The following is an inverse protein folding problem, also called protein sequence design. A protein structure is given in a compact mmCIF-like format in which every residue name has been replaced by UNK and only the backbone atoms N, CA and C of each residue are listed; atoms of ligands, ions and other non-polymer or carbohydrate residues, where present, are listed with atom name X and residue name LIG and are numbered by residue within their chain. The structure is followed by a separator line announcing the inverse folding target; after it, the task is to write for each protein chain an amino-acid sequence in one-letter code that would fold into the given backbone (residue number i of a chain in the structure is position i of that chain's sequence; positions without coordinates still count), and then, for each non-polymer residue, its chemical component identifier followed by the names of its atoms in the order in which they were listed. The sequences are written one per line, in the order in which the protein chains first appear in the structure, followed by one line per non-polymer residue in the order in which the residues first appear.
data_IF_478506589078
#
_entry.id   IF_478506589078
#
_cell.length_a   1.000
_cell.length_b   1.000
_cell.length_c   1.000
_cell.angle_alpha   90.00
_cell.angle_beta   90.00
_cell.angle_gamma   90.00
#
_symmetry.space_group_name_H-M   'P 1'
#
loop_
_entity.id
_entity.type
_entity.pdbx_description
1 polymer ?
#
# COMPACT_ATOMS: atom_id res chain seq x y z
N UNK A 1 -25.84 6.21 -7.60
CA UNK A 1 -25.69 4.86 -7.96
C UNK A 1 -25.12 4.26 -6.84
N UNK A 2 -26.24 3.38 -6.19
CA UNK A 2 -25.67 2.65 -4.52
C UNK A 2 -24.63 1.74 -4.27
N UNK A 3 -23.69 2.10 -3.63
CA UNK A 3 -22.37 1.16 -3.83
C UNK A 3 -23.29 -0.09 -2.40
N UNK A 4 -23.15 -0.60 -3.02
CA UNK A 4 -24.01 -1.75 -1.92
C UNK A 4 -22.77 -2.16 -0.89
N UNK A 5 -23.51 -2.78 0.15
CA UNK A 5 -23.43 -3.41 1.39
C UNK A 5 -22.46 -4.16 1.14
N UNK A 6 -20.66 -4.41 1.18
CA UNK A 6 -19.96 -5.36 0.84
C UNK A 6 -19.52 -6.44 2.06
N UNK A 7 -20.89 -6.24 3.05
CA UNK A 7 -20.59 -7.44 4.38
C UNK A 7 -20.84 -9.12 3.49
N UNK A 8 -21.05 -9.54 2.45
CA UNK A 8 -21.37 -10.40 2.26
C UNK A 8 -19.97 -11.06 1.47
N UNK A 9 -19.76 -12.41 2.00
CA UNK A 9 -19.02 -12.87 1.21
C UNK A 9 -19.69 -13.88 0.47
N UNK A 10 -19.14 -13.47 -0.67
CA UNK A 10 -19.51 -14.83 -1.83
C UNK A 10 -19.54 -15.68 -2.31
N UNK A 11 -20.55 -16.63 -2.19
CA UNK A 11 -20.86 -17.92 -2.25
C UNK A 11 -20.10 -19.01 -3.44
N UNK A 12 -19.44 -20.25 -2.88
CA UNK A 12 -18.38 -21.30 -3.63
C UNK A 12 -19.57 -21.95 -4.55
N UNK A 13 -19.05 -21.63 -5.69
CA UNK A 13 -19.59 -22.93 -6.48
C UNK A 13 -18.49 -23.85 -6.79
N UNK A 14 -18.95 -25.04 -6.40
CA UNK A 14 -17.66 -25.86 -6.27
C UNK A 14 -16.56 -26.64 -7.39
N UNK A 15 -17.17 -25.84 -8.66
CA UNK A 15 -16.82 -26.21 -9.80
C UNK A 15 -15.71 -25.38 -10.24
N UNK A 16 -15.82 -24.64 -10.30
CA UNK A 16 -15.02 -22.85 -10.91
C UNK A 16 -14.72 -21.89 -9.65
N UNK A 17 -13.43 -21.63 -9.42
CA UNK A 17 -13.43 -20.43 -8.13
C UNK A 17 -14.25 -19.56 -8.47
N UNK A 18 -14.43 -18.38 -7.24
CA UNK A 18 -15.46 -17.23 -6.68
C UNK A 18 -15.90 -17.10 -7.82
N UNK A 19 -17.23 -17.36 -8.33
CA UNK A 19 -18.29 -16.42 -9.17
C UNK A 19 -18.37 -14.70 -9.03
N UNK A 20 -17.63 -14.11 -8.45
CA UNK A 20 -17.73 -12.80 -8.23
C UNK A 20 -16.57 -11.85 -8.98
N UNK A 21 -16.91 -10.53 -8.45
CA UNK A 21 -16.64 -9.70 -9.82
C UNK A 21 -15.49 -8.96 -8.98
N UNK A 22 -15.38 -9.51 -7.49
CA UNK A 22 -14.37 -8.50 -6.95
C UNK A 22 -13.11 -9.44 -6.87
N UNK A 23 -12.13 -8.58 -5.95
CA UNK A 23 -10.50 -9.60 -6.40
C UNK A 23 -10.62 -10.94 -5.66
N UNK A 24 -9.27 -11.24 -5.71
CA UNK A 24 -9.26 -12.74 -5.18
C UNK A 24 -8.17 -12.21 -4.19
N UNK A 25 -9.36 -12.63 -3.35
CA UNK A 25 -8.35 -12.19 -1.79
C UNK A 25 -7.94 -13.41 -0.56
N UNK A 26 -6.71 -13.96 -1.08
CA UNK A 26 -6.25 -15.22 -0.16
C UNK A 26 -6.62 -15.27 0.88
N UNK A 27 -6.99 -13.84 1.73
CA UNK A 27 -6.92 -14.22 3.25
C UNK A 27 -8.66 -14.57 3.35
N UNK A 28 -9.45 -14.43 2.69
CA UNK A 28 -10.76 -15.00 2.34
C UNK A 28 -11.35 -16.46 1.89
N UNK A 29 -10.30 -16.92 1.16
CA UNK A 29 -10.34 -18.34 0.49
C UNK A 29 -10.26 -19.78 1.89
N UNK A 30 -11.10 -21.03 1.22
CA UNK A 30 -10.49 -21.97 2.15
C UNK A 30 -9.54 -22.56 1.39
N UNK A 31 -8.81 -23.73 1.92
CA UNK A 31 -7.56 -24.32 1.63
C UNK A 31 -8.13 -24.85 0.13
N UNK A 32 -9.14 -25.53 0.17
CA UNK A 32 -9.15 -26.24 -1.21
C UNK A 32 -9.35 -25.15 -2.19
N UNK A 33 -10.51 -24.24 -1.63
CA UNK A 33 -10.43 -22.49 -2.77
C UNK A 33 -9.46 -22.38 -3.40
N UNK A 34 -7.95 -21.89 -2.08
CA UNK A 34 -6.71 -21.53 -2.36
C UNK A 34 -6.43 -22.38 -3.57
N UNK A 35 -5.97 -23.54 -3.52
CA UNK A 35 -5.67 -24.89 -4.78
C UNK A 35 -6.18 -24.57 -5.64
N UNK A 36 -7.73 -24.38 -5.54
CA UNK A 36 -7.80 -23.92 -7.27
C UNK A 36 -8.13 -22.51 -8.14
N UNK A 37 -7.57 -21.60 -7.33
CA UNK A 37 -7.39 -20.61 -7.54
C UNK A 37 -5.47 -20.30 -8.32
N UNK A 38 -4.91 -21.27 -7.52
CA UNK A 38 -3.28 -20.90 -7.74
C UNK A 38 -2.61 -20.89 -9.15
N UNK A 39 -3.10 -22.58 -9.44
CA UNK A 39 -2.87 -22.70 -10.77
C UNK A 39 -3.18 -21.69 -11.75
N UNK A 40 -4.18 -20.70 -11.67
CA UNK A 40 -4.39 -19.47 -12.63
C UNK A 40 -3.62 -18.57 -12.44
N UNK A 41 -2.86 -18.10 -11.23
CA UNK A 41 -2.47 -16.78 -10.81
C UNK A 41 -1.03 -16.61 -11.31
N UNK A 42 -0.58 -15.54 -12.25
CA UNK A 42 0.10 -15.00 -12.66
C UNK A 42 1.14 -14.21 -11.53
N UNK A 43 0.57 -13.66 -10.67
CA UNK A 43 0.91 -12.60 -9.50
C UNK A 43 -0.20 -12.21 -8.53
N UNK A 44 1.06 -12.51 -7.60
CA UNK A 44 0.07 -12.00 -6.24
C UNK A 44 0.84 -10.55 -5.45
N UNK A 45 -0.44 -9.70 -5.19
CA UNK A 45 0.05 -8.52 -4.68
C UNK A 45 0.34 -8.60 -3.32
N UNK A 46 1.21 -8.04 -2.73
CA UNK A 46 1.32 -7.89 -1.28
C UNK A 46 1.12 -6.55 -0.09
N UNK A 47 0.03 -6.27 -0.08
CA UNK A 47 0.17 -5.00 0.52
C UNK A 47 0.71 -4.87 1.39
N UNK A 48 1.37 -3.95 1.83
CA UNK A 48 2.37 -3.13 3.10
C UNK A 48 1.86 -1.94 3.45
N UNK A 49 1.50 -1.76 4.85
CA UNK A 49 1.32 -0.46 4.80
C UNK A 49 2.16 -0.55 6.14
N UNK A 50 1.71 0.79 7.49
CA UNK A 50 1.90 0.62 8.72
C UNK A 50 0.76 1.07 10.06
N UNK A 51 1.10 1.15 10.84
CA UNK A 51 0.33 1.33 11.91
C UNK A 51 1.12 2.72 12.63
N UNK A 52 0.95 3.72 12.04
CA UNK A 52 1.19 5.01 12.33
C UNK A 52 0.29 6.49 12.87
N UNK A 53 0.46 7.34 13.41
CA UNK A 53 -0.16 8.95 13.62
C UNK A 53 -0.03 9.23 12.50
N UNK A 54 -1.54 9.68 11.96
CA UNK A 54 -1.63 10.87 10.78
C UNK A 54 -2.20 12.29 11.01
N UNK A 55 -1.69 12.41 12.13
CA UNK A 55 -2.60 13.67 12.64
C UNK A 55 -3.48 13.41 13.55
N UNK A 56 -4.49 14.72 13.67
CA UNK A 56 -5.99 14.43 14.42
C UNK A 56 -7.24 13.74 13.82
N UNK A 57 -7.03 14.02 12.31
CA UNK A 57 -8.71 13.94 11.54
C UNK A 57 -8.28 12.18 10.66
N UNK A 58 -6.99 11.63 10.92
CA UNK A 58 -7.16 10.17 10.31
C UNK A 58 -6.86 9.57 11.21
N UNK A 59 -6.86 8.28 10.68
CA UNK A 59 -7.14 6.58 11.85
C UNK A 59 -5.57 6.22 11.78
N UNK A 60 -5.11 5.67 12.73
CA UNK A 60 -3.13 5.12 12.35
C UNK A 60 -3.55 3.91 11.79
N UNK A 61 -4.85 3.67 11.06
CA UNK A 61 -4.32 2.51 10.18
C UNK A 61 -4.44 2.82 8.09
N UNK A 62 -4.24 4.15 8.04
CA UNK A 62 -4.08 5.21 7.00
C UNK A 62 -3.53 4.22 5.46
N UNK A 63 -2.20 3.82 6.04
CA UNK A 63 -1.54 3.18 5.13
C UNK A 63 -2.00 1.91 4.45
N UNK A 64 -2.08 0.86 6.17
CA UNK A 64 -3.30 -0.39 5.54
C UNK A 64 -3.80 -0.07 4.59
N UNK A 65 -4.76 0.56 5.21
CA UNK A 65 -6.31 0.70 4.20
C UNK A 65 -5.95 1.47 3.15
N UNK A 66 -4.86 2.04 2.55
CA UNK A 66 -4.90 2.66 1.34
C UNK A 66 -4.11 1.22 0.29
N UNK A 67 -3.25 0.39 0.96
CA UNK A 67 -2.62 -0.55 0.41
C UNK A 67 -3.56 -1.83 -0.51
N UNK A 68 -4.43 -2.09 0.82
CA UNK A 68 -5.49 -3.10 0.52
C UNK A 68 -6.31 -2.80 -0.38
N UNK A 69 -6.89 -1.44 -0.36
CA UNK A 69 -7.83 -0.86 -1.40
C UNK A 69 -7.07 -0.78 -2.84
N UNK A 70 -5.76 0.03 -2.90
CA UNK A 70 -5.66 -0.11 -4.36
C UNK A 70 -5.06 -1.60 -4.57
N UNK A 71 -4.56 -2.03 -3.74
CA UNK A 71 -4.41 -3.59 -4.52
C UNK A 71 -5.29 -4.47 -4.90
N UNK A 72 -6.74 -4.59 -3.71
CA UNK A 72 -8.02 -4.90 -4.02
C UNK A 72 -8.69 -4.28 -5.50
N UNK A 73 -8.45 -3.16 -6.15
CA UNK A 73 -8.93 -2.28 -7.10
C UNK A 73 -8.27 -2.79 -8.47
N UNK A 74 -6.66 -2.74 -8.03
CA UNK A 74 -5.89 -3.40 -9.32
C UNK A 74 -5.92 -5.15 -9.88
N UNK A 75 -6.42 -5.59 -8.40
CA UNK A 75 -6.29 -6.81 -8.92
C UNK A 75 -7.95 -7.70 -9.32
N UNK A 76 -8.50 -6.76 -8.77
CA UNK A 76 -10.19 -6.96 -9.94
C UNK A 76 -10.27 -6.91 -10.80
N UNK A 77 -9.39 -5.14 -11.66
CA UNK A 77 -8.97 -5.20 -13.20
C UNK A 77 -8.64 -6.44 -13.85
N UNK A 78 -7.18 -6.68 -12.78
CA UNK A 78 -6.60 -8.45 -13.45
C UNK A 78 -7.16 -10.04 -13.45
N UNK A 79 -8.54 -10.20 -12.60
CA UNK A 79 -8.70 -11.16 -13.00
C UNK A 79 -8.91 -11.79 -14.11
N UNK A 80 -8.53 -13.41 -14.12
CA UNK A 80 -8.52 -13.91 -12.44
C UNK A 80 -6.82 -14.51 -12.47
N UNK A 81 -5.98 -13.66 -13.16
CA UNK A 81 -4.74 -13.75 -13.02
C UNK A 81 -3.93 -13.43 -11.67
N UNK A 82 -4.77 -12.45 -10.93
CA UNK A 82 -3.80 -11.75 -9.89
C UNK A 82 -5.12 -11.72 -8.43
N UNK A 83 -3.97 -11.91 -7.30
CA UNK A 83 -4.30 -12.37 -6.16
C UNK A 83 -4.17 -11.09 -5.22
N UNK A 84 -4.27 -11.02 -3.87
CA UNK A 84 -3.92 -10.50 -2.86
C UNK A 84 -3.70 -10.52 -1.81
N UNK A 85 -2.47 -11.13 -1.30
CA UNK A 85 -2.07 -11.17 0.17
C UNK A 85 -2.51 -11.06 1.21
N UNK A 86 -2.75 -11.43 2.63
CA UNK A 86 -3.35 -10.86 3.71
C UNK A 86 -2.32 -9.39 3.34
N UNK A 87 -2.68 -8.53 4.00
CA UNK A 87 -1.49 -7.14 4.30
C UNK A 87 -1.15 -7.02 5.58
N UNK A 88 0.51 -6.38 5.46
CA UNK A 88 1.10 -6.64 6.39
C UNK A 88 1.19 -5.16 7.21
N UNK A 89 0.10 -5.14 8.49
CA UNK A 89 -0.26 -3.99 8.95
C UNK A 89 0.33 -2.89 9.82
N UNK A 90 1.31 -3.01 9.94
CA UNK A 90 2.92 -2.57 10.57
C UNK A 90 4.47 -2.60 9.79
N UNK A 91 4.59 -1.36 9.80
CA UNK A 91 5.95 -0.98 9.47
C UNK A 91 6.73 -0.56 9.88
N UNK A 92 7.98 0.29 9.52
CA UNK A 92 9.09 0.80 10.41
C UNK A 92 8.42 2.15 10.33
N UNK A 93 8.11 2.21 11.83
CA UNK A 93 7.66 4.05 11.73
C UNK A 93 8.37 4.07 13.28
N UNK A 94 9.49 4.26 13.19
CA UNK A 94 9.98 4.42 14.51
C UNK A 94 10.04 6.24 14.62
N UNK A 95 10.13 7.03 13.09
CA UNK A 95 9.97 8.21 13.22
C UNK A 95 8.62 8.90 13.54
N UNK A 96 7.61 8.30 14.04
CA UNK A 96 6.59 8.67 14.49
C UNK A 96 6.10 8.01 15.87
N UNK A 97 7.21 7.68 16.86
CA UNK A 97 6.97 6.57 18.13
C UNK A 97 7.00 8.20 18.66
N UNK A 98 7.27 9.19 18.50
CA UNK A 98 6.82 10.48 19.48
C UNK A 98 5.50 11.04 19.64
N UNK A 99 4.98 10.15 18.98
CA UNK A 99 3.19 10.26 19.13
C UNK A 99 2.60 9.21 19.56
N UNK A 100 0.91 9.17 20.12
CA UNK A 100 0.61 8.02 20.39
C UNK A 100 -0.03 7.37 19.47
N UNK A 101 -0.32 6.07 19.47
CA UNK A 101 -0.76 5.10 18.47
C UNK A 101 0.06 4.41 17.75
N UNK A 102 1.10 4.96 17.24
CA UNK A 102 2.05 4.37 16.43
C UNK A 102 2.58 2.85 17.05
N UNK A 103 2.52 1.91 16.19
CA UNK A 103 3.18 0.32 16.18
C UNK A 103 4.35 0.52 15.36
N UNK A 104 6.09 0.57 15.36
CA UNK A 104 6.86 -0.04 14.68
C UNK A 104 7.52 -1.50 14.92
N UNK A 105 7.81 -1.84 13.63
CA UNK A 105 8.94 -2.76 13.65
C UNK A 105 9.98 -2.14 13.57
N UNK A 106 10.88 -3.22 13.97
CA UNK A 106 12.80 -3.24 13.24
C UNK A 106 12.67 -3.52 11.99
N UNK A 107 13.71 -2.84 10.87
CA UNK A 107 13.66 -3.15 9.71
C UNK A 107 13.73 -4.60 9.59
N UNK A 108 14.85 -5.39 10.15
CA UNK A 108 14.79 -7.18 10.06
C UNK A 108 13.19 -7.76 10.29
N UNK A 109 12.79 -7.26 11.05
CA UNK A 109 11.68 -7.82 11.29
C UNK A 109 10.39 -7.57 9.84
N UNK A 110 10.07 -6.42 9.65
CA UNK A 110 9.36 -6.36 8.56
C UNK A 110 10.41 -6.65 7.22
N UNK A 111 11.52 -7.35 7.35
CA UNK A 111 12.42 -8.13 6.05
C UNK A 111 11.77 -8.92 6.41
N UNK A 112 12.09 -10.02 7.55
CA UNK A 112 11.73 -11.43 7.95
C UNK A 112 10.51 -11.53 7.61
N UNK A 113 8.83 -10.84 8.08
CA UNK A 113 7.93 -11.10 7.65
C UNK A 113 7.52 -11.44 6.09
N UNK A 114 8.05 -10.34 5.23
CA UNK A 114 8.32 -10.09 3.79
C UNK A 114 8.71 -11.64 3.49
N UNK A 115 9.70 -11.87 3.60
CA UNK A 115 10.37 -13.45 3.42
C UNK A 115 10.08 -14.53 3.65
N UNK A 116 9.12 -14.56 5.20
CA UNK A 116 8.76 -16.04 4.78
C UNK A 116 7.20 -15.93 4.50
N UNK A 117 6.71 -14.04 4.31
CA UNK A 117 5.18 -14.49 3.22
C UNK A 117 5.36 -14.57 2.11
N UNK A 118 6.51 -14.82 1.39
CA UNK A 118 6.81 -15.10 -0.19
C UNK A 118 7.73 -16.44 -0.18
N UNK A 119 8.24 -16.44 0.81
CA UNK A 119 8.73 -17.97 0.85
C UNK A 119 7.61 -19.02 0.75
N UNK A 120 6.28 -18.85 1.83
CA UNK A 120 5.24 -19.53 2.18
C UNK A 120 4.21 -19.71 0.87
N UNK A 121 4.58 -18.66 -0.10
CA UNK A 121 3.35 -18.99 -1.55
C UNK A 121 4.22 -19.16 -2.49
N UNK A 122 5.31 -18.80 -2.60
CA UNK A 122 6.31 -19.83 -3.31
C UNK A 122 6.81 -21.37 -3.14
N UNK A 123 6.47 -21.59 -1.96
CA UNK A 123 6.02 -23.34 -1.69
C UNK A 123 5.17 -23.78 -2.24
N UNK A 124 4.08 -23.20 -2.98
CA UNK A 124 3.01 -23.64 -3.67
C UNK A 124 2.91 -23.24 -4.95
N UNK A 125 4.21 -23.12 -5.37
CA UNK A 125 4.35 -22.63 -6.89
C UNK A 125 4.26 -21.34 -7.67
N UNK A 126 4.27 -19.90 -6.90
CA UNK A 126 3.67 -19.08 -7.43
C UNK A 126 4.82 -18.70 -7.72
N UNK A 127 5.10 -17.80 -8.62
CA UNK A 127 6.97 -17.22 -8.89
C UNK A 127 6.90 -15.80 -9.47
N UNK A 128 5.90 -15.18 -9.02
CA UNK A 128 5.80 -13.51 -9.48
C UNK A 128 4.96 -12.70 -8.13
N UNK A 129 5.10 -11.84 -7.89
CA UNK A 129 5.14 -11.17 -6.06
C UNK A 129 5.40 -9.38 -6.56
N UNK A 130 4.67 -8.99 -6.09
CA UNK A 130 4.79 -7.46 -6.17
C UNK A 130 4.32 -6.78 -5.01
N UNK A 131 5.06 -6.33 -3.99
CA UNK A 131 5.12 -5.91 -2.78
C UNK A 131 4.20 -4.41 -3.16
N UNK A 132 3.38 -3.97 -2.46
CA UNK A 132 3.01 -2.80 -2.63
C UNK A 132 2.67 -1.99 -1.52
N UNK A 133 3.67 -0.78 -1.14
CA UNK A 133 3.93 -0.21 -0.28
C UNK A 133 3.08 1.39 -0.01
N UNK A 134 2.56 1.43 0.71
CA UNK A 134 2.31 2.70 0.62
C UNK A 134 2.77 4.05 1.74
N UNK A 135 3.75 3.11 2.85
CA UNK A 135 4.36 3.90 3.60
C UNK A 135 5.79 4.37 3.46
N UNK A 136 6.66 5.41 3.60
CA UNK A 136 7.72 5.84 3.00
C UNK A 136 8.71 5.27 3.94
N UNK A 137 8.44 4.74 5.39
CA UNK A 137 9.73 4.34 6.36
C UNK A 137 9.88 2.87 6.09
N UNK A 138 9.04 2.12 4.84
CA UNK A 138 9.21 0.80 4.89
C UNK A 138 10.21 1.12 3.58
N UNK A 139 10.33 1.79 2.77
CA UNK A 139 11.42 1.73 1.49
C UNK A 139 12.52 0.86 1.44
N UNK A 140 13.40 1.26 2.77
CA UNK A 140 14.53 0.72 2.91
C UNK A 140 14.96 -0.75 3.12
N UNK A 141 13.76 -1.44 3.89
CA UNK A 141 13.30 -2.44 4.33
C UNK A 141 12.50 -3.58 3.21
N UNK A 142 12.12 -2.53 2.76
CA UNK A 142 11.43 -3.51 1.60
C UNK A 142 12.49 -3.86 0.08
N UNK A 143 13.34 -2.88 0.00
CA UNK A 143 14.20 -3.14 -1.05
C UNK A 143 15.51 -4.01 -0.87
N UNK A 144 15.85 -4.32 0.19
CA UNK A 144 16.80 -5.26 1.05
C UNK A 144 15.94 -6.24 0.91
N UNK A 145 14.73 -6.56 1.45
CA UNK A 145 13.51 -8.28 1.22
C UNK A 145 13.52 -8.25 -0.05
N UNK A 146 13.24 -7.37 -0.97
CA UNK A 146 12.96 -7.98 -2.48
C UNK A 146 14.31 -8.34 -3.03
N UNK A 147 15.83 -7.95 -2.76
CA UNK A 147 17.12 -8.71 -3.09
C UNK A 147 17.32 -10.10 -2.63
N UNK A 148 17.01 -10.25 -1.43
CA UNK A 148 17.18 -11.47 -0.32
C UNK A 148 16.36 -12.24 -0.96
N UNK A 149 14.89 -11.96 -1.42
CA UNK A 149 14.05 -13.36 -1.97
C UNK A 149 14.58 -13.59 -2.89
N UNK A 150 15.18 -12.53 -3.87
CA UNK A 150 15.70 -13.07 -5.19
C UNK A 150 16.69 -14.29 -5.20
N UNK A 151 17.61 -13.34 -4.59
CA UNK A 151 19.15 -13.84 -4.95
C UNK A 151 19.44 -15.48 -3.64
N UNK A 152 17.97 -15.37 -2.45
CA UNK A 152 18.29 -16.42 -1.57
C UNK A 152 17.18 -17.27 -1.55
N UNK A 153 16.45 -16.65 -2.39
CA UNK A 153 15.40 -18.16 -2.01
C UNK A 153 14.90 -18.33 -3.55
N UNK A 154 15.61 -18.09 -4.59
CA UNK A 154 14.94 -18.61 -5.92
C UNK A 154 13.76 -17.70 -6.69
N UNK A 155 12.95 -16.84 -6.05
CA UNK A 155 11.92 -16.85 -6.50
C UNK A 155 12.23 -15.38 -7.62
N UNK A 156 11.87 -16.31 -8.91
CA UNK A 156 12.01 -15.46 -10.41
C UNK A 156 12.06 -13.89 -10.27
N UNK A 157 10.41 -13.45 -10.30
CA UNK A 157 10.73 -12.54 -10.10
C UNK A 157 9.45 -11.96 -8.95
N UNK A 158 10.77 -10.90 -8.40
CA UNK A 158 10.07 -10.41 -7.14
C UNK A 158 10.62 -8.37 -7.05
N UNK A 159 9.30 -8.06 -6.58
CA UNK A 159 9.57 -6.68 -7.36
C UNK A 159 8.71 -5.57 -6.00
N UNK A 160 9.15 -4.43 -5.69
CA UNK A 160 8.57 -3.46 -4.76
C UNK A 160 8.26 -2.36 -5.75
N UNK A 161 6.65 -1.76 -5.07
CA UNK A 161 6.46 -0.66 -5.47
C UNK A 161 6.06 0.69 -4.70
N UNK A 162 6.76 2.18 -4.35
CA UNK A 162 6.47 2.75 -3.09
C UNK A 162 5.05 3.24 -3.84
N UNK A 163 3.88 2.50 -4.11
CA UNK A 163 2.74 3.07 -3.91
C UNK A 163 2.23 4.67 -3.67
N UNK A 164 2.40 5.07 -2.33
CA UNK A 164 2.82 5.98 -1.86
C UNK A 164 2.19 7.26 -2.79
N UNK A 165 3.78 6.80 -3.82
CA UNK A 165 3.99 7.88 -5.14
C UNK A 165 3.21 8.08 -6.00
N UNK A 166 2.51 7.05 -6.25
CA UNK A 166 1.28 7.19 -7.57
C UNK A 166 -0.24 8.11 -6.88
N UNK A 167 -0.30 7.51 -5.36
CA UNK A 167 -1.48 8.08 -5.07
C UNK A 167 -0.88 10.08 -5.07
N UNK A 168 0.13 10.10 -4.13
CA UNK A 168 0.69 11.62 -4.15
C UNK A 168 1.13 12.46 -5.48
N UNK A 169 1.26 11.68 -6.37
CA UNK A 169 1.68 12.32 -8.22
C UNK A 169 -0.04 12.81 -8.29
N UNK A 170 -1.05 11.51 -8.26
CA UNK A 170 -2.35 11.98 -8.67
C UNK A 170 -2.93 13.09 -7.55
N UNK A 171 -2.66 13.22 -6.52
CA UNK A 171 -3.18 14.32 -5.62
C UNK A 171 -2.45 15.16 -5.86
N UNK A 172 -0.91 15.54 -6.28
CA UNK A 172 -0.60 16.54 -6.56
C UNK A 172 -1.16 18.04 -7.68
N UNK A 173 -1.98 16.40 -9.03
CA UNK A 173 -2.53 16.95 -10.13
C UNK A 173 -3.51 17.67 -9.68
N UNK A 174 -4.47 17.31 -8.65
CA UNK A 174 -5.60 17.39 -8.28
C UNK A 174 -5.63 18.87 -7.38
N UNK A 175 -5.40 18.49 -6.46
CA UNK A 175 -5.29 18.98 -5.22
C UNK A 175 -4.29 20.18 -5.07
N UNK A 176 -3.26 20.04 -5.47
CA UNK A 176 -2.00 20.94 -5.72
C UNK A 176 -0.71 20.39 -4.40
N UNK A 177 0.15 21.02 -4.51
CA UNK A 177 1.58 20.67 -4.33
C UNK A 177 1.63 20.85 -2.16
N UNK A 178 1.25 21.77 -2.03
CA UNK A 178 0.58 21.51 -0.95
C UNK A 178 0.06 20.84 -0.03
N UNK A 179 -0.96 19.70 -0.62
CA UNK A 179 -1.93 18.55 -0.15
C UNK A 179 -0.80 17.64 0.37
N UNK A 180 0.61 17.60 -0.28
CA UNK A 180 1.40 16.64 -0.89
C UNK A 180 2.02 16.57 0.76
N UNK A 181 1.65 15.24 1.31
CA UNK A 181 2.64 14.95 2.67
C UNK A 181 1.96 14.04 3.56
N UNK A 182 2.00 13.51 4.58
CA UNK A 182 1.79 12.73 5.95
C UNK A 182 0.65 13.19 6.84
N UNK A 183 -0.16 12.60 6.88
CA UNK A 183 -1.50 13.73 7.44
C UNK A 183 -2.51 14.35 6.37
N UNK A 184 -1.48 14.40 4.94
CA UNK A 184 -1.86 15.79 3.94
C UNK A 184 -3.21 15.47 3.42
N UNK A 185 -3.84 15.93 2.26
CA UNK A 185 -5.02 16.27 1.42
C UNK A 185 -4.64 15.15 0.42
N UNK A 186 -3.94 14.53 0.03
CA UNK A 186 -4.07 12.97 -0.67
C UNK A 186 -4.37 11.71 0.41
N UNK A 187 -3.64 11.58 1.16
CA UNK A 187 -4.35 10.71 2.51
C UNK A 187 -5.86 10.87 2.66
N UNK A 188 -5.83 12.40 3.09
CA UNK A 188 -7.15 12.49 4.04
C UNK A 188 -8.35 12.12 2.88
N UNK A 189 -8.02 12.76 1.83
CA UNK A 189 -8.99 12.39 0.74
C UNK A 189 -9.41 11.06 0.03
N UNK A 190 -8.53 9.55 -0.18
CA UNK A 190 -8.28 8.65 0.10
C UNK A 190 -8.71 7.89 1.25
N UNK A 191 -8.92 8.31 2.25
CA UNK A 191 -9.69 7.53 3.48
C UNK A 191 -11.23 8.22 3.64
N UNK A 192 -11.35 9.42 3.26
CA UNK A 192 -12.73 10.25 3.18
C UNK A 192 -13.17 9.27 2.04
N UNK A 193 -12.49 8.58 1.09
CA UNK A 193 -13.51 7.17 -0.21
C UNK A 193 -13.44 6.76 0.30
N UNK A 194 -12.59 5.53 0.74
CA UNK A 194 -12.28 4.02 1.35
C UNK A 194 -13.49 3.98 2.84
N UNK A 195 -12.90 5.36 3.88
CA UNK A 195 -13.79 4.53 5.50
C UNK A 195 -14.21 5.87 6.14
N UNK A 196 -14.81 7.32 5.37
CA UNK A 196 -15.03 8.40 5.95
C UNK A 196 -15.96 8.52 7.34
N UNK A 197 -16.28 6.60 7.71
CA UNK A 197 -16.78 6.87 8.93
C UNK A 197 -15.41 6.68 10.13
N UNK A 198 -14.26 6.64 9.66
CA UNK A 198 -12.84 6.86 10.58
C UNK A 198 -12.23 7.91 10.24
N UNK A 199 -12.61 9.33 9.44
CA UNK A 199 -11.95 10.45 9.85
C UNK A 199 -12.72 11.19 10.55
N UNK A 200 -12.13 12.00 10.93
CA UNK A 200 -12.71 12.84 12.34
C UNK A 200 -12.72 14.56 10.96
N UNK A 201 -13.97 14.47 10.80
CA UNK A 201 -14.52 15.98 9.86
C UNK A 201 -13.91 17.08 10.43
N UNK A 202 -14.30 17.21 12.11
CA UNK A 202 -13.95 18.71 13.19
C UNK A 202 -12.33 18.68 13.08
N UNK A 203 -11.68 17.98 13.00
CA UNK A 203 -10.13 18.34 12.62
C UNK A 203 -9.31 18.14 11.57
N UNK A 204 -10.22 17.73 10.24
CA UNK A 204 -9.88 17.92 9.15
C UNK A 204 -9.52 19.42 8.90
N UNK A 205 -8.73 19.76 7.84
CA UNK A 205 -7.96 21.05 7.44
C UNK A 205 -6.71 21.20 8.24
N UNK A 206 -6.65 20.44 9.09
CA UNK A 206 -4.64 20.61 9.81
C UNK A 206 -4.37 20.97 8.77
N UNK A 207 -3.02 22.09 9.34
CA UNK A 207 -1.72 22.57 7.98
C UNK A 207 -1.14 22.42 9.05
N UNK A 208 0.34 22.07 9.44
CA UNK A 208 1.38 22.68 9.92
C UNK A 208 2.46 21.91 8.89
N UNK A 209 3.63 22.54 8.78
CA UNK A 209 4.66 22.71 8.09
C UNK A 209 5.67 23.29 8.72
N UNK A 210 6.85 22.75 8.90
CA UNK A 210 8.52 23.44 9.33
C UNK A 210 9.15 23.31 8.11
N UNK A 211 8.68 24.16 7.22
CA UNK A 211 9.60 24.99 5.90
C UNK A 211 11.06 24.68 5.71
N UNK A 212 12.46 24.78 6.15
CA UNK A 212 13.30 25.24 6.52
C UNK A 212 13.57 23.66 6.72
N UNK A 213 12.98 22.30 7.42
CA UNK A 213 13.39 20.88 7.33
C UNK A 213 12.94 19.91 6.34
N UNK A 214 11.43 21.07 5.47
CA UNK A 214 11.04 20.31 4.15
C UNK A 214 12.01 20.86 3.38
N UNK A 215 12.14 21.95 3.08
CA UNK A 215 12.82 22.16 1.89
C UNK A 215 14.40 21.62 2.11
N UNK A 216 15.09 21.24 3.18
CA UNK A 216 16.25 20.05 3.01
C UNK A 216 16.20 18.75 2.93
N UNK A 217 14.70 18.42 3.54
CA UNK A 217 14.39 17.16 3.04
C UNK A 217 14.22 16.43 2.15
N UNK A 218 13.59 17.35 0.89
CA UNK A 218 13.30 17.77 -0.71
C UNK A 218 14.64 17.56 -1.14
N UNK A 219 15.39 18.32 -0.77
CA UNK A 219 16.62 18.52 -1.52
C UNK A 219 18.03 16.89 -1.40
N UNK A 220 17.70 16.84 -0.53
CA UNK A 220 18.60 15.50 0.06
C UNK A 220 17.59 13.84 -0.58
N UNK A 221 16.33 13.91 -0.31
CA UNK A 221 15.41 12.86 -1.50
C UNK A 221 15.73 13.12 -3.16
N UNK A 222 15.60 14.41 -3.36
CA UNK A 222 16.03 14.62 -5.17
C UNK A 222 17.65 14.38 -5.56
N UNK A 223 18.29 14.08 -4.62
CA UNK A 223 19.98 13.62 -4.87
C UNK A 223 19.90 11.96 -4.32
N UNK A 224 18.98 11.05 -3.96
CA UNK A 224 18.64 9.85 -3.72
C UNK A 224 19.31 9.92 -2.44
N UNK A 225 19.26 10.96 -1.57
CA UNK A 225 19.63 10.60 -0.10
C UNK A 225 18.40 10.39 0.97
N UNK A 226 18.61 10.27 2.51
CA UNK A 226 17.25 9.93 3.32
C UNK A 226 17.81 11.30 4.20
N UNK A 227 17.00 11.93 4.59
CA UNK A 227 16.85 12.73 6.28
C UNK A 227 16.14 12.58 6.98
N UNK A 228 16.75 11.34 7.84
CA UNK A 228 16.37 11.22 9.32
C UNK A 228 15.09 12.15 10.47
N UNK A 229 14.04 12.07 10.37
CA UNK A 229 13.58 13.10 11.44
C UNK A 229 12.69 12.30 12.14
N UNK A 230 12.33 12.94 13.96
CA UNK A 230 11.40 12.03 14.30
C UNK A 230 10.19 12.90 14.06
N UNK A 231 8.93 12.75 13.83
CA UNK A 231 7.58 13.52 12.83
C UNK A 231 7.45 15.00 14.05
N UNK A 232 7.13 14.18 15.46
CA UNK A 232 6.82 15.67 16.92
C UNK A 232 8.26 16.41 17.14
N UNK A 233 9.33 16.07 16.84
CA UNK A 233 9.98 17.38 16.57
C UNK A 233 9.99 18.39 15.16
N UNK A 234 9.06 18.33 14.65
CA UNK A 234 8.91 19.07 13.17
C UNK A 234 7.61 19.12 13.27
N UNK A 235 6.46 19.23 13.59
CA UNK A 235 5.47 19.41 13.92
C UNK A 235 4.86 18.71 15.23
N UNK A 236 3.72 19.68 15.76
CA UNK A 236 2.76 19.32 16.95
C UNK A 236 1.84 18.24 16.61
N UNK A 237 1.09 18.05 15.99
CA UNK A 237 0.05 17.24 15.44
C UNK A 237 0.68 16.06 14.48
N UNK A 238 1.92 16.24 13.74
CA UNK A 238 2.69 14.89 13.30
C UNK A 238 2.46 15.25 12.03
N UNK A 239 1.45 16.08 11.33
CA UNK A 239 1.08 16.72 10.08
C UNK A 239 1.96 17.29 9.39
N UNK A 240 2.06 16.77 8.32
CA UNK A 240 2.92 17.77 7.24
C UNK A 240 2.77 18.20 6.00
N UNK A 241 1.25 17.85 5.62
CA UNK A 241 0.70 18.20 4.23
C UNK A 241 -0.46 19.02 4.92
N UNK A 242 -1.28 19.83 3.57
CA UNK A 242 -2.65 20.79 3.62
C UNK A 242 -3.62 19.84 3.51
N UNK A 243 -4.65 19.33 3.98
CA UNK A 243 -6.04 18.30 4.12
C UNK A 243 -7.10 19.25 3.80
N UNK A 244 -7.23 20.47 3.72
CA UNK A 244 -8.08 21.52 3.46
C UNK A 244 -8.79 21.62 2.20
N UNK A 245 -8.25 20.88 1.30
CA UNK A 245 -8.65 20.64 -0.21
C UNK A 245 -9.61 19.14 -0.10
N UNK A 246 -9.36 18.32 0.55
CA UNK A 246 -9.59 16.77 0.78
C UNK A 246 -11.28 16.34 0.79
N UNK A 247 -11.51 15.65 -0.35
CA UNK A 247 -12.71 15.23 -0.56
C UNK A 247 -13.46 13.50 -0.65
N UNK A 248 -14.13 13.43 -0.46
CA UNK A 248 -14.30 11.84 -1.01
C UNK A 248 -14.60 11.59 -2.27
N UNK A 249 -14.97 12.52 -3.03
CA UNK A 249 -14.47 12.52 -4.80
C UNK A 249 -13.33 12.80 -5.21
N UNK A 250 -12.56 13.39 -4.68
CA UNK A 250 -11.07 13.64 -4.34
C UNK A 250 -10.60 12.49 -4.61
N UNK A 251 -10.70 11.90 -3.40
CA UNK A 251 -10.18 10.44 -3.01
C UNK A 251 -10.61 9.62 -4.27
N UNK A 252 -11.72 8.84 -4.33
CA UNK A 252 -12.44 8.73 -5.67
C UNK A 252 -11.53 8.70 -6.76
N UNK A 253 -10.93 9.75 -7.06
CA UNK A 253 -10.48 10.07 -8.63
C UNK A 253 -8.99 9.75 -8.15
N UNK A 254 -8.38 10.18 -7.46
CA UNK A 254 -6.94 9.81 -7.02
C UNK A 254 -6.70 8.15 -6.83
N UNK A 255 -7.36 7.30 -6.06
CA UNK A 255 -7.28 5.67 -6.30
C UNK A 255 -7.89 5.24 -7.86
N UNK A 256 -8.30 5.96 -8.33
CA UNK A 256 -8.89 5.62 -9.70
C UNK A 256 -7.53 5.64 -10.46
N UNK A 257 -6.70 6.44 -10.55
CA UNK A 257 -5.43 6.90 -11.03
C UNK A 257 -4.44 5.99 -11.02
N UNK A 258 -4.23 6.54 -9.53
CA UNK A 258 -3.30 5.25 -8.82
C UNK A 258 -3.38 3.76 -9.05
N UNK A 259 -4.79 3.01 -9.39
CA UNK A 259 -5.09 1.99 -9.51
C UNK A 259 -4.74 1.85 -10.88
N UNK A 260 -4.92 2.56 -12.04
CA UNK A 260 -4.97 2.27 -13.57
C UNK A 260 -3.19 2.41 -13.37
N UNK A 261 -1.88 3.14 -12.48
CA UNK A 261 -1.09 3.23 -13.00
C UNK A 261 -0.38 1.97 -12.46
N UNK A 262 -0.91 1.45 -10.83
CA UNK A 262 -0.53 -0.13 -10.43
C UNK A 262 -0.88 -1.01 -11.35
N UNK A 263 -2.28 -1.51 -12.06
CA UNK A 263 -2.44 -2.27 -13.06
C UNK A 263 -1.53 -2.31 -13.89
N UNK A 264 -0.94 -1.34 -14.91
CA UNK A 264 0.16 -1.21 -15.48
C UNK A 264 1.33 -2.35 -15.03
N UNK A 265 1.98 -1.61 -14.08
CA UNK A 265 3.32 -2.47 -13.69
C UNK A 265 2.84 -3.79 -13.63
N UNK A 266 1.88 -4.13 -12.75
CA UNK A 266 1.43 -5.65 -12.51
C UNK A 266 1.30 -6.32 -13.84
N UNK A 267 0.78 -5.54 -15.11
CA UNK A 267 0.87 -6.28 -16.39
C UNK A 267 2.15 -6.07 -17.14
N UNK A 268 3.12 -5.22 -16.60
CA UNK A 268 4.42 -5.62 -16.99
C UNK A 268 4.93 -6.44 -16.51
N UNK A 269 5.20 -6.57 -15.25
CA UNK A 269 5.46 -7.97 -14.38
C UNK A 269 5.06 -9.11 -15.09
N UNK A 270 3.63 -9.65 -15.39
CA UNK A 270 3.49 -10.38 -15.61
C UNK A 270 3.93 -11.02 -17.11
N UNK A 271 4.15 -10.19 -17.71
CA UNK A 271 4.59 -10.15 -19.34
C UNK A 271 5.92 -10.61 -19.28
N UNK A 272 6.92 -10.33 -18.32
CA UNK A 272 8.10 -10.53 -18.16
C UNK A 272 8.51 -12.44 -18.46
N UNK A 273 9.05 -12.70 -19.26
CA UNK A 273 9.55 -13.98 -19.73
C UNK A 273 10.35 -14.76 -18.29
N UNK A 274 9.97 -15.05 -17.90
CA UNK A 274 10.42 -15.72 -16.03
C UNK A 274 11.78 -16.81 -16.51
N UNK A 275 12.07 -17.39 -17.62
CA UNK A 275 13.23 -17.91 -17.58
C UNK A 275 14.21 -17.06 -17.95
N UNK A 276 14.12 -15.92 -18.11
CA UNK A 276 14.99 -14.56 -17.71
C UNK A 276 15.73 -14.64 -16.68
N UNK A 277 15.09 -15.23 -15.41
CA UNK A 277 15.75 -15.26 -14.09
C UNK A 277 15.75 -16.80 -13.89
N UNK A 278 15.68 -17.41 -14.54
CA UNK A 278 15.82 -18.91 -13.71
C UNK A 278 18.04 -19.27 -14.69
N UNK A 279 18.00 -18.76 -15.51
CA UNK A 279 19.76 -19.19 -16.15
C UNK A 279 20.43 -18.65 -15.92
#
# INVERSE_FOLDING_TARGET
MDIGDRTASPAFDGENGPAGTGPILLAELTSPAFAAVNERLDLVLIPVGAHEQHGPALPVSTDTLSAQVLCGLAATLLRPRVAVAPAIPWGVSWHHLGLPGTISLREETLIAIVEDTIRSLHGYGIERFLIVNTHGGNNAALHLAVERVHRDRGVPIVASVYAYSLIANAAQEMLGPEAIGHGGGDESAVILAIRPDLVDRSTLGSREVNEPVRRVQSIVRAAGGVLPLEQHRTTASGVNGDSSQATAEAGTAILGRATSQLRAIAEELMDVDIDTFRR
#
